data_IF_878352335759
#
_entry.id   IF_878352335759
#
_cell.length_a   1.000
_cell.length_b   1.000
_cell.length_c   1.000
_cell.angle_alpha   90.00
_cell.angle_beta   90.00
_cell.angle_gamma   90.00
#
_symmetry.space_group_name_H-M   'P 1'
#
loop_
_entity.id
_entity.type
_entity.pdbx_description
1 polymer ?
#
# COMPACT_ATOMS: atom_id res chain seq x y z
N UNK A 1 5.18 -11.59 7.34
CA UNK A 1 3.45 -11.97 7.13
C UNK A 1 3.14 -12.75 6.96
N UNK A 2 3.41 -13.73 5.98
CA UNK A 2 3.35 -15.48 6.13
C UNK A 2 2.85 -16.29 7.11
N UNK A 3 3.94 -15.80 8.26
CA UNK A 3 4.16 -15.93 9.82
C UNK A 3 3.08 -15.35 10.86
N UNK A 4 2.38 -14.18 10.34
CA UNK A 4 1.48 -13.95 11.15
C UNK A 4 -0.37 -14.07 11.24
N UNK A 5 -0.19 -14.61 9.25
CA UNK A 5 -1.22 -15.01 9.01
C UNK A 5 -1.77 -16.73 8.84
N UNK A 6 -0.31 -17.25 9.16
CA UNK A 6 -0.31 -18.84 10.09
C UNK A 6 -0.59 -18.88 11.35
N UNK A 7 -0.81 -17.67 12.24
CA UNK A 7 -0.88 -17.71 13.68
C UNK A 7 -2.73 -17.09 13.86
N UNK A 8 -2.35 -15.65 13.19
CA UNK A 8 -3.60 -15.06 13.26
C UNK A 8 -4.19 -14.79 11.50
N UNK A 9 -6.03 -14.98 11.83
CA UNK A 9 -6.41 -14.44 10.63
C UNK A 9 -6.16 -12.97 10.12
N UNK A 10 -6.01 -12.81 8.56
CA UNK A 10 -6.15 -11.40 8.36
C UNK A 10 -6.92 -10.55 8.51
N UNK A 11 -8.11 -10.43 8.85
CA UNK A 11 -9.44 -10.08 9.37
C UNK A 11 -9.22 -9.53 10.59
N UNK A 12 -8.00 -9.92 11.75
CA UNK A 12 -7.49 -9.40 12.40
C UNK A 12 -7.10 -7.84 12.36
N UNK A 13 -6.28 -7.54 11.01
CA UNK A 13 -5.78 -6.85 10.34
C UNK A 13 -6.65 -5.60 10.35
N UNK A 14 -6.84 -4.74 11.27
CA UNK A 14 -7.28 -2.85 10.88
C UNK A 14 -6.73 -2.68 9.45
N UNK A 15 -5.50 -2.14 9.87
CA UNK A 15 -4.96 -1.72 8.68
C UNK A 15 -2.87 -1.84 8.96
N UNK A 16 -2.76 -2.33 8.01
CA UNK A 16 -1.31 -2.23 7.42
C UNK A 16 -0.12 -0.78 7.37
N UNK A 17 0.61 -0.50 8.42
CA UNK A 17 1.32 1.07 8.25
C UNK A 17 2.91 0.90 7.50
N UNK A 18 2.88 1.47 6.54
CA UNK A 18 4.29 1.96 6.07
C UNK A 18 5.25 3.23 6.18
N UNK A 19 6.32 3.64 5.74
CA UNK A 19 6.80 4.39 5.93
C UNK A 19 6.93 4.96 4.43
N UNK A 20 7.49 5.84 4.13
CA UNK A 20 7.89 7.13 3.42
C UNK A 20 8.59 6.52 2.22
N UNK A 21 10.18 5.34 2.78
CA UNK A 21 11.08 4.88 2.03
C UNK A 21 10.97 3.81 1.54
N UNK A 22 9.23 3.11 2.24
CA UNK A 22 9.31 2.04 1.75
C UNK A 22 8.22 1.90 -0.05
N UNK A 23 9.22 1.19 -0.86
CA UNK A 23 9.20 0.73 -2.18
C UNK A 23 8.99 -0.69 -2.56
N UNK A 24 7.37 -0.92 -2.26
CA UNK A 24 7.32 -2.11 -2.84
C UNK A 24 5.61 -2.57 -3.90
N UNK A 25 6.25 -2.76 -4.82
CA UNK A 25 5.09 -2.90 -6.13
C UNK A 25 4.27 -3.87 -5.92
N UNK A 26 5.52 -5.53 -5.90
CA UNK A 26 4.95 -6.55 -5.95
C UNK A 26 4.18 -6.61 -4.17
N UNK A 27 4.88 -5.93 -3.16
CA UNK A 27 4.03 -5.93 -1.77
C UNK A 27 2.73 -5.47 -1.91
N UNK A 28 2.65 -4.48 -2.42
CA UNK A 28 1.25 -3.30 -2.38
C UNK A 28 -0.10 -4.43 -3.68
N UNK A 29 0.49 -5.02 -4.25
CA UNK A 29 -0.58 -5.97 -5.44
C UNK A 29 -0.77 -7.33 -4.14
N UNK A 30 0.55 -7.67 -3.47
CA UNK A 30 -0.45 -9.03 -2.71
C UNK A 30 -1.60 -8.31 -2.12
N UNK A 31 -1.05 -7.39 -0.92
CA UNK A 31 -2.01 -7.07 -0.03
C UNK A 31 -3.10 -6.40 -0.48
N UNK A 32 -3.16 -6.05 -2.29
CA UNK A 32 -4.71 -5.85 -2.76
C UNK A 32 -5.25 -7.02 -3.35
N UNK A 33 -4.25 -7.75 -3.42
CA UNK A 33 -5.06 -9.55 -3.79
C UNK A 33 -5.23 -10.23 -2.46
N UNK A 34 -4.99 -9.63 -1.56
CA UNK A 34 -5.30 -10.52 0.10
C UNK A 34 -6.12 -9.50 0.85
N UNK A 35 -6.89 -8.47 0.22
CA UNK A 35 -7.60 -8.11 0.62
C UNK A 35 -7.70 -6.90 2.26
N UNK A 36 -5.81 -6.81 2.07
CA UNK A 36 -5.31 -5.97 3.47
C UNK A 36 -5.94 -4.73 3.51
N UNK A 37 -6.23 -4.05 4.76
CA UNK A 37 -5.98 -2.69 4.42
C UNK A 37 -4.58 -2.22 4.77
N UNK A 38 -4.58 -0.88 4.07
CA UNK A 38 -3.19 -0.42 4.40
C UNK A 38 -3.06 1.21 4.39
N UNK A 39 -2.13 1.79 4.92
CA UNK A 39 -2.37 3.39 5.31
C UNK A 39 -0.84 3.42 5.09
N UNK A 40 0.05 3.77 4.00
CA UNK A 40 1.15 4.11 3.68
C UNK A 40 1.58 5.73 3.49
N UNK A 41 2.97 6.33 4.01
CA UNK A 41 3.10 7.52 3.94
C UNK A 41 3.46 7.44 2.51
N UNK A 42 3.12 8.45 1.66
CA UNK A 42 3.69 8.66 0.26
C UNK A 42 5.00 10.09 0.57
N UNK A 43 6.14 9.51 -0.29
CA UNK A 43 6.91 10.36 -0.40
C UNK A 43 6.81 12.14 -0.86
N UNK A 44 6.51 13.22 -0.70
CA UNK A 44 6.26 14.28 -1.07
C UNK A 44 6.53 14.32 -2.94
N UNK A 45 7.80 13.59 -2.76
CA UNK A 45 8.03 13.95 -4.63
C UNK A 45 7.14 12.75 -5.57
N UNK A 46 6.29 12.12 -4.67
CA UNK A 46 5.88 10.54 -5.29
C UNK A 46 4.42 10.80 -5.00
N UNK A 47 3.48 11.80 -5.03
CA UNK A 47 2.64 12.23 -5.00
C UNK A 47 1.85 12.62 -5.58
N UNK A 48 2.70 11.89 -7.10
CA UNK A 48 2.30 12.84 -8.34
C UNK A 48 1.32 11.87 -9.01
N UNK A 49 -0.25 11.91 -9.91
CA UNK A 49 -0.49 10.83 -10.60
C UNK A 49 -0.76 11.03 -12.14
N UNK A 50 -0.97 10.57 -13.32
CA UNK A 50 -1.46 10.94 -14.59
C UNK A 50 -2.62 10.81 -14.06
N UNK A 51 -3.48 11.89 -14.56
CA UNK A 51 -5.02 12.06 -14.84
C UNK A 51 -5.32 11.60 -16.41
N UNK A 52 -6.47 11.69 -16.59
CA UNK A 52 -6.76 11.12 -18.13
C UNK A 52 -6.75 11.87 -18.79
N UNK A 53 -5.86 12.90 -18.62
CA UNK A 53 -5.40 13.82 -20.03
C UNK A 53 -3.52 13.89 -19.69
N UNK A 54 -3.15 13.01 -19.67
CA UNK A 54 -1.42 12.66 -19.20
C UNK A 54 -0.70 13.75 -18.69
N UNK A 55 -1.55 14.62 -17.83
CA UNK A 55 -1.09 15.46 -16.55
C UNK A 55 -0.61 15.01 -15.31
N UNK A 56 0.47 15.38 -14.99
CA UNK A 56 0.90 14.73 -13.41
C UNK A 56 -0.28 15.64 -12.23
N UNK A 57 -0.84 15.26 -12.02
CA UNK A 57 -1.53 15.91 -11.15
C UNK A 57 -1.46 15.49 -9.46
N UNK A 58 -0.97 16.47 -8.44
CA UNK A 58 -0.54 15.89 -6.70
C UNK A 58 -1.55 15.42 -6.45
N UNK A 59 -1.41 14.26 -6.17
CA UNK A 59 -2.46 13.25 -5.21
C UNK A 59 -2.97 14.20 -3.70
#
# INVERSE_FOLDING_TARGET
MECFLEVFDKNRIEALTADREFIGKEWLSWLRTNQIRYVFRVRENRQYISNARGKMVKI
#
